data_IF_321732858828
#
_entry.id   IF_321732858828
#
_cell.length_a   1.000
_cell.length_b   1.000
_cell.length_c   1.000
_cell.angle_alpha   90.00
_cell.angle_beta   90.00
_cell.angle_gamma   90.00
#
_symmetry.space_group_name_H-M   'P 1'
#
loop_
_entity.id
_entity.type
_entity.pdbx_description
1 polymer ?
#
# COMPACT_ATOMS: atom_id res chain seq x y z
N UNK A 1 61.69 -33.75 2.82
CA UNK A 1 60.74 -32.76 2.02
C UNK A 1 60.47 -31.09 3.09
N UNK A 2 61.44 -30.60 2.19
CA UNK A 2 61.03 -29.21 2.92
C UNK A 2 60.50 -28.80 3.22
N UNK A 3 60.46 -27.58 4.54
CA UNK A 3 59.41 -27.04 4.67
C UNK A 3 58.44 -26.22 3.97
N UNK A 4 58.57 -25.73 2.94
CA UNK A 4 58.77 -24.50 1.88
C UNK A 4 57.49 -25.85 0.69
N UNK A 5 57.40 -26.85 0.53
CA UNK A 5 56.74 -27.77 0.29
C UNK A 5 55.28 -27.50 0.93
N UNK A 6 55.71 -27.96 1.77
CA UNK A 6 54.20 -27.91 2.91
C UNK A 6 53.47 -27.21 3.54
N UNK A 7 54.26 -25.91 3.69
CA UNK A 7 53.68 -24.73 3.60
C UNK A 7 53.04 -23.72 2.37
N UNK A 8 53.45 -24.27 0.89
CA UNK A 8 52.56 -23.69 0.06
C UNK A 8 51.71 -24.85 -0.37
N UNK A 9 51.50 -26.26 -0.11
CA UNK A 9 50.31 -26.86 0.61
C UNK A 9 49.29 -26.56 1.28
N UNK A 10 49.83 -25.88 2.63
CA UNK A 10 48.88 -25.43 3.48
C UNK A 10 48.43 -24.44 3.14
N UNK A 11 49.23 -23.31 2.52
CA UNK A 11 48.80 -21.90 1.48
C UNK A 11 47.67 -22.53 1.03
N UNK A 12 48.03 -23.11 -0.46
CA UNK A 12 46.94 -23.73 -1.42
C UNK A 12 45.44 -24.27 -1.13
N UNK A 13 45.47 -24.71 0.22
CA UNK A 13 44.45 -25.72 0.32
C UNK A 13 43.60 -24.79 1.77
N UNK A 14 44.13 -23.90 1.86
CA UNK A 14 43.58 -22.78 3.23
C UNK A 14 42.88 -21.48 2.37
N UNK A 15 43.33 -21.33 1.01
CA UNK A 15 42.56 -20.36 0.14
C UNK A 15 42.16 -20.67 -1.19
N UNK A 16 41.98 -21.74 -1.28
CA UNK A 16 40.76 -22.20 -2.41
C UNK A 16 39.41 -22.27 -2.62
N UNK A 17 38.71 -21.46 -3.31
CA UNK A 17 37.26 -21.01 -2.90
C UNK A 17 36.39 -22.72 -2.85
N UNK A 18 35.95 -23.31 -2.33
CA UNK A 18 34.97 -24.63 -2.40
C UNK A 18 34.01 -24.52 -3.43
N UNK A 19 33.47 -25.79 -3.98
CA UNK A 19 33.02 -25.26 -5.19
C UNK A 19 31.27 -25.40 -4.22
N UNK A 20 30.26 -24.18 -5.08
CA UNK A 20 29.05 -23.42 -4.40
C UNK A 20 29.27 -22.59 -3.42
N UNK A 21 30.43 -21.49 -2.98
CA UNK A 21 31.31 -20.88 -2.52
C UNK A 21 30.52 -19.84 -3.50
N UNK A 22 30.00 -18.15 -2.56
CA UNK A 22 29.50 -16.80 -3.25
C UNK A 22 30.30 -16.40 -3.34
N UNK A 23 30.64 -15.30 -3.92
CA UNK A 23 31.33 -13.79 -3.58
C UNK A 23 30.21 -12.73 -4.74
N UNK A 24 31.14 -11.43 -4.35
CA UNK A 24 30.42 -10.39 -5.32
C UNK A 24 31.47 -9.66 -5.40
N UNK A 25 31.91 -9.10 -7.10
CA UNK A 25 32.87 -8.88 -8.00
C UNK A 25 32.38 -8.05 -8.93
N UNK A 26 32.90 -7.49 -9.37
CA UNK A 26 32.65 -6.09 -10.15
C UNK A 26 33.18 -6.89 -11.58
N UNK A 27 33.59 -7.81 -11.62
CA UNK A 27 33.93 -9.05 -12.92
C UNK A 27 32.21 -8.93 -13.54
N UNK A 28 32.23 -9.01 -15.05
CA UNK A 28 31.35 -8.80 -15.76
C UNK A 28 30.92 -10.14 -16.31
N UNK A 29 31.93 -11.30 -16.64
CA UNK A 29 32.15 -12.42 -17.64
C UNK A 29 32.58 -13.57 -16.22
N UNK A 30 31.85 -14.74 -16.68
CA UNK A 30 32.40 -16.12 -15.74
C UNK A 30 34.20 -15.94 -15.90
N UNK A 31 34.48 -16.42 -15.18
CA UNK A 31 35.84 -16.11 -14.81
C UNK A 31 36.24 -17.29 -13.81
N UNK A 32 37.79 -17.77 -13.72
CA UNK A 32 38.15 -18.69 -13.30
C UNK A 32 37.55 -19.87 -12.34
N UNK A 33 36.56 -19.81 -13.04
CA UNK A 33 35.51 -21.27 -12.07
C UNK A 33 34.47 -20.64 -11.47
N UNK A 34 34.26 -19.24 -11.84
CA UNK A 34 33.43 -18.28 -10.50
C UNK A 34 32.39 -18.31 -11.91
N UNK A 35 31.32 -18.65 -12.17
CA UNK A 35 30.05 -18.85 -12.88
C UNK A 35 29.18 -17.20 -12.12
N UNK A 36 28.85 -16.40 -12.89
CA UNK A 36 27.72 -15.39 -12.73
C UNK A 36 26.63 -15.59 -12.61
N UNK A 37 25.66 -15.30 -11.16
CA UNK A 37 24.54 -15.63 -10.85
C UNK A 37 23.55 -15.24 -11.46
N UNK A 38 23.63 -14.44 -13.24
CA UNK A 38 22.39 -13.89 -13.65
C UNK A 38 22.12 -14.69 -15.12
N UNK A 39 21.14 -14.44 -16.14
CA UNK A 39 21.37 -14.61 -17.29
C UNK A 39 21.78 -13.86 -18.04
N UNK A 40 23.20 -14.48 -18.84
CA UNK A 40 23.47 -13.69 -19.91
C UNK A 40 22.96 -13.45 -21.38
N UNK A 41 21.57 -14.17 -21.64
CA UNK A 41 20.77 -14.16 -22.53
C UNK A 41 20.10 -12.93 -22.49
N UNK A 42 20.18 -11.73 -23.53
CA UNK A 42 19.53 -10.35 -23.43
C UNK A 42 18.04 -10.58 -23.79
N UNK A 43 17.71 -11.81 -24.15
CA UNK A 43 16.24 -12.04 -24.76
C UNK A 43 15.45 -11.93 -23.27
N UNK A 44 15.97 -12.86 -22.05
CA UNK A 44 15.40 -13.25 -21.26
C UNK A 44 16.80 -13.40 -20.03
N UNK A 45 16.57 -11.50 -19.59
CA UNK A 45 17.75 -11.71 -18.45
C UNK A 45 16.45 -11.49 -16.90
N UNK A 46 15.23 -11.83 -16.90
CA UNK A 46 14.67 -12.34 -15.67
C UNK A 46 15.22 -13.43 -15.70
N UNK A 47 14.78 -14.56 -16.57
CA UNK A 47 15.15 -16.25 -16.05
C UNK A 47 16.51 -16.39 -15.31
N UNK A 48 16.85 -17.37 -14.43
CA UNK A 48 17.64 -18.09 -14.20
C UNK A 48 18.51 -18.50 -14.74
N UNK A 49 20.49 -18.69 -14.90
CA UNK A 49 20.73 -18.98 -16.26
C UNK A 49 21.04 -20.50 -15.84
N UNK A 50 20.57 -21.74 -16.61
CA UNK A 50 20.37 -23.21 -17.14
C UNK A 50 22.30 -23.76 -17.05
N UNK A 51 22.67 -25.04 -16.11
CA UNK A 51 23.55 -25.27 -16.71
C UNK A 51 23.36 -26.71 -16.72
N UNK A 52 24.15 -27.35 -17.06
CA UNK A 52 24.21 -29.12 -17.36
C UNK A 52 24.40 -29.67 -16.10
N UNK A 53 23.79 -30.70 -15.61
CA UNK A 53 24.27 -31.67 -14.62
C UNK A 53 25.50 -32.80 -14.88
N UNK A 54 25.91 -32.88 -15.70
CA UNK A 54 27.10 -33.89 -15.83
C UNK A 54 28.29 -32.71 -15.96
N UNK A 55 27.94 -31.66 -16.86
CA UNK A 55 29.46 -30.77 -16.87
C UNK A 55 29.66 -30.00 -15.53
N UNK A 56 28.92 -29.82 -15.01
CA UNK A 56 28.65 -28.88 -13.59
C UNK A 56 28.38 -30.03 -12.45
N UNK A 57 28.81 -31.25 -12.47
CA UNK A 57 28.40 -32.37 -11.07
C UNK A 57 28.60 -31.33 -9.96
N UNK A 58 29.91 -31.23 -9.62
CA UNK A 58 30.13 -30.40 -8.40
C UNK A 58 29.19 -29.90 -7.83
N UNK A 59 29.02 -28.94 -8.99
CA UNK A 59 28.14 -27.89 -8.45
C UNK A 59 26.66 -28.28 -8.31
N UNK A 60 25.78 -29.40 -9.16
CA UNK A 60 25.04 -29.76 -9.06
C UNK A 60 24.92 -30.86 -8.01
N UNK A 61 25.39 -31.31 -6.92
CA UNK A 61 25.85 -32.00 -5.65
C UNK A 61 25.88 -31.27 -4.80
N UNK A 62 25.69 -30.05 -4.76
CA UNK A 62 25.75 -28.60 -3.91
C UNK A 62 24.65 -28.10 -4.01
N UNK A 63 24.13 -27.52 -5.20
CA UNK A 63 22.75 -26.75 -5.01
C UNK A 63 21.58 -27.16 -5.70
N UNK A 64 22.23 -28.82 -6.16
CA UNK A 64 20.81 -29.44 -6.76
C UNK A 64 20.02 -28.56 -7.59
N UNK A 65 18.16 -29.20 -7.72
CA UNK A 65 17.86 -28.28 -7.91
C UNK A 65 17.32 -26.84 -7.75
N UNK A 66 17.56 -26.63 -6.01
CA UNK A 66 17.30 -25.61 -5.32
C UNK A 66 16.78 -24.41 -6.14
N UNK A 67 17.08 -23.88 -7.50
CA UNK A 67 16.92 -22.77 -7.73
C UNK A 67 16.13 -23.20 -9.46
N UNK A 68 15.69 -24.01 -9.33
CA UNK A 68 15.31 -24.82 -10.86
C UNK A 68 15.74 -25.82 -11.44
N UNK A 69 15.33 -25.79 -12.49
CA UNK A 69 15.69 -26.96 -13.59
C UNK A 69 15.20 -28.26 -13.54
N UNK A 70 15.41 -29.46 -14.49
CA UNK A 70 15.02 -30.54 -14.05
C UNK A 70 15.88 -31.22 -15.23
N UNK A 71 15.62 -32.84 -15.14
CA UNK A 71 16.62 -33.82 -15.49
C UNK A 71 17.87 -33.59 -15.62
N UNK A 72 18.65 -33.16 -16.61
CA UNK A 72 19.76 -32.76 -17.02
C UNK A 72 20.28 -31.20 -16.88
N UNK A 73 19.44 -30.83 -16.34
CA UNK A 73 19.73 -29.05 -16.54
C UNK A 73 19.30 -28.65 -15.16
N UNK A 74 19.99 -28.05 -14.12
CA UNK A 74 20.09 -26.95 -13.35
C UNK A 74 20.28 -25.49 -12.69
N UNK A 75 19.40 -25.28 -12.31
CA UNK A 75 19.68 -23.42 -12.24
C UNK A 75 21.10 -23.00 -10.90
N UNK A 76 21.07 -21.75 -11.44
CA UNK A 76 22.40 -20.75 -10.77
C UNK A 76 21.04 -20.09 -9.72
N UNK A 77 21.76 -19.77 -8.58
CA UNK A 77 20.74 -18.53 -8.01
C UNK A 77 21.00 -17.14 -8.87
N UNK A 78 19.77 -16.72 -8.83
CA UNK A 78 19.14 -15.45 -9.69
C UNK A 78 19.21 -13.85 -8.99
N UNK A 79 20.40 -13.63 -8.63
CA UNK A 79 20.01 -12.02 -8.07
C UNK A 79 20.25 -10.84 -8.44
N UNK A 80 19.90 -10.86 -9.50
CA UNK A 80 20.00 -9.42 -10.12
C UNK A 80 18.66 -8.65 -9.53
N UNK A 81 18.82 -7.58 -9.12
CA UNK A 81 17.81 -6.80 -8.41
C UNK A 81 17.50 -7.05 -7.55
N UNK A 82 17.97 -7.57 -6.54
CA UNK A 82 17.90 -8.19 -5.08
C UNK A 82 18.66 -8.46 -4.38
N UNK A 83 18.57 -8.42 -3.15
CA UNK A 83 19.25 -8.09 -2.03
C UNK A 83 19.51 -10.17 -1.29
N UNK A 84 20.84 -10.55 -0.77
CA UNK A 84 20.40 -11.65 -0.43
C UNK A 84 20.28 -12.02 0.99
N UNK A 85 19.96 -13.08 1.08
CA UNK A 85 19.66 -13.59 3.21
C UNK A 85 20.20 -15.07 3.50
N UNK A 86 20.30 -15.04 4.96
CA UNK A 86 20.29 -16.30 4.72
C UNK A 86 19.39 -16.92 4.82
N UNK A 87 19.44 -18.06 4.80
CA UNK A 87 18.02 -19.27 4.92
C UNK A 87 18.19 -19.75 6.46
N UNK A 88 16.69 -19.63 6.69
CA UNK A 88 17.18 -20.13 8.71
C UNK A 88 15.66 -19.97 9.39
N UNK A 89 14.88 -20.63 10.61
CA UNK A 89 13.94 -19.99 11.34
C UNK A 89 14.52 -18.92 11.61
N UNK A 90 13.56 -17.62 11.39
CA UNK A 90 13.67 -16.12 12.26
C UNK A 90 12.26 -16.21 13.17
N UNK A 91 12.98 -15.77 14.32
CA UNK A 91 11.68 -15.64 15.45
C UNK A 91 12.27 -14.02 15.57
N UNK A 92 11.04 -13.11 15.62
CA UNK A 92 11.03 -11.26 16.00
C UNK A 92 11.01 -11.50 17.52
N UNK A 93 11.06 -10.33 17.78
CA UNK A 93 10.43 -9.79 19.20
C UNK A 93 9.34 -10.12 19.31
N UNK A 94 8.03 -10.08 18.53
CA UNK A 94 6.61 -9.79 18.54
C UNK A 94 6.33 -11.49 18.50
N UNK A 95 6.92 -12.56 18.83
CA UNK A 95 6.80 -13.98 18.66
C UNK A 95 6.47 -14.23 16.89
N UNK A 96 6.70 -13.71 16.26
CA UNK A 96 6.11 -13.77 14.73
C UNK A 96 7.47 -15.20 14.33
N UNK A 97 6.76 -15.88 13.53
CA UNK A 97 8.06 -16.48 13.13
C UNK A 97 7.86 -17.08 11.29
N UNK A 98 9.10 -17.20 11.11
CA UNK A 98 9.00 -17.35 9.46
C UNK A 98 10.56 -18.11 8.82
N UNK A 99 10.49 -18.91 8.54
CA UNK A 99 11.51 -20.24 7.62
C UNK A 99 11.44 -19.42 6.41
N UNK A 100 12.92 -19.16 5.89
CA UNK A 100 13.57 -18.60 4.93
C UNK A 100 14.22 -20.11 4.40
N UNK A 101 13.81 -20.87 3.54
CA UNK A 101 14.51 -22.25 2.45
C UNK A 101 15.29 -21.53 1.59
N UNK A 102 16.24 -21.81 0.92
CA UNK A 102 17.53 -21.81 -0.03
C UNK A 102 16.36 -21.79 -1.18
N UNK A 103 16.60 -21.05 -2.30
CA UNK A 103 15.63 -20.32 -3.52
C UNK A 103 14.33 -19.98 -2.93
N UNK A 104 13.75 -19.79 -1.93
CA UNK A 104 12.68 -19.05 -2.10
C UNK A 104 12.84 -17.40 -2.29
N UNK A 105 12.10 -16.45 -2.92
CA UNK A 105 11.60 -15.49 -3.72
C UNK A 105 11.12 -14.79 -2.83
N UNK A 106 11.20 -13.90 -1.97
CA UNK A 106 10.21 -12.79 -1.49
C UNK A 106 10.29 -11.47 -1.73
N UNK A 107 9.46 -10.68 -1.14
CA UNK A 107 9.30 -9.63 -1.68
C UNK A 107 9.20 -9.22 -3.14
N UNK A 108 8.56 -7.88 -2.89
CA UNK A 108 8.00 -7.17 -4.81
C UNK A 108 8.94 -5.88 -4.96
N UNK A 109 9.27 -5.68 -6.27
CA UNK A 109 10.06 -4.83 -6.77
C UNK A 109 9.58 -3.41 -6.83
N UNK A 110 8.16 -3.22 -7.04
CA UNK A 110 7.28 -2.20 -6.46
C UNK A 110 6.20 -2.65 -5.48
N UNK A 111 6.07 -2.17 -4.41
CA UNK A 111 4.43 -2.84 -3.67
C UNK A 111 3.41 -2.12 -3.93
N UNK A 112 2.18 -3.08 -4.51
CA UNK A 112 0.92 -2.28 -4.27
C UNK A 112 -0.15 -2.28 -2.86
N UNK A 113 0.06 -1.43 -2.20
CA UNK A 113 -0.58 -1.63 -1.26
C UNK A 113 -2.08 -1.83 -1.45
N UNK A 114 -2.45 -2.66 -0.91
CA UNK A 114 -4.27 -2.92 -0.78
C UNK A 114 -5.37 -2.84 0.33
N UNK A 115 -6.56 -2.46 0.15
CA UNK A 115 -6.98 -2.39 1.12
C UNK A 115 -7.11 -3.21 2.80
N UNK A 116 -7.00 -4.13 2.42
CA UNK A 116 -6.89 -5.02 4.07
C UNK A 116 -5.61 -4.98 4.23
N UNK A 117 -4.52 -4.33 3.85
CA UNK A 117 -2.74 -3.93 4.26
C UNK A 117 -3.33 -2.55 4.84
N UNK A 118 -3.93 -1.85 4.66
CA UNK A 118 -4.12 -0.60 5.06
C UNK A 118 -4.61 -0.40 6.76
N UNK A 119 -3.60 -0.11 7.81
CA UNK A 119 -4.22 0.31 9.02
C UNK A 119 -5.68 0.58 8.85
N UNK A 120 -6.76 0.20 10.16
CA UNK A 120 -7.79 0.86 10.68
C UNK A 120 -6.88 2.43 10.91
N UNK A 121 -7.97 3.05 9.99
CA UNK A 121 -8.03 4.21 9.87
C UNK A 121 -9.46 5.14 10.12
N UNK A 122 -9.26 6.75 10.45
CA UNK A 122 -10.93 7.30 10.27
C UNK A 122 -10.68 8.74 9.80
N UNK A 123 -11.75 9.20 9.30
CA UNK A 123 -11.13 10.80 9.42
C UNK A 123 -12.81 11.48 9.87
N UNK A 124 -12.04 12.33 10.77
CA UNK A 124 -12.52 13.28 11.74
C UNK A 124 -13.12 14.13 11.14
N UNK A 125 -13.80 15.03 10.92
CA UNK A 125 -13.89 16.59 10.91
C UNK A 125 -13.85 17.22 12.14
N UNK A 126 -12.44 18.43 11.75
CA UNK A 126 -12.39 19.37 12.96
C UNK A 126 -14.02 20.32 12.76
N UNK A 127 -14.21 20.51 14.30
CA UNK A 127 -15.24 20.88 14.56
C UNK A 127 -15.15 22.52 14.66
N UNK A 128 -15.53 23.23 13.43
CA UNK A 128 -15.54 24.38 12.74
C UNK A 128 -17.23 25.24 13.30
N UNK A 129 -17.29 25.51 14.31
CA UNK A 129 -18.24 26.72 14.56
C UNK A 129 -19.05 26.32 16.04
N UNK A 130 -18.88 27.27 16.76
CA UNK A 130 -19.68 27.15 18.14
C UNK A 130 -21.49 26.71 18.40
N UNK A 131 -21.83 26.26 18.44
CA UNK A 131 -23.07 25.61 18.58
C UNK A 131 -23.29 24.65 18.18
N UNK A 132 -23.03 23.37 17.72
CA UNK A 132 -23.58 21.89 16.89
C UNK A 132 -23.01 20.65 17.56
N UNK A 133 -23.79 20.10 18.09
CA UNK A 133 -23.49 18.74 18.99
C UNK A 133 -22.01 18.20 19.47
N UNK A 134 -21.68 18.00 20.31
CA UNK A 134 -20.48 17.22 20.74
C UNK A 134 -20.22 15.95 20.91
N UNK A 135 -20.60 15.03 20.18
CA UNK A 135 -21.49 13.71 19.52
C UNK A 135 -21.54 13.81 18.14
N UNK A 136 -20.80 12.98 17.35
CA UNK A 136 -19.55 11.88 17.56
C UNK A 136 -18.66 11.93 16.14
N UNK A 137 -17.57 10.93 16.30
CA UNK A 137 -16.79 10.60 14.95
C UNK A 137 -17.52 10.83 14.32
N UNK A 138 -16.78 11.45 12.71
CA UNK A 138 -17.63 11.15 11.27
C UNK A 138 -17.74 10.39 10.67
N UNK A 139 -19.03 9.52 11.18
CA UNK A 139 -19.69 8.30 10.54
C UNK A 139 -20.26 8.67 9.42
N UNK A 140 -20.07 7.15 8.69
CA UNK A 140 -21.14 7.85 7.32
C UNK A 140 -22.21 7.87 7.35
N UNK A 141 -22.94 7.85 8.50
CA UNK A 141 -24.28 7.94 9.10
C UNK A 141 -24.95 8.34 8.45
N UNK A 142 -25.55 8.71 7.57
CA UNK A 142 -27.06 9.12 6.53
C UNK A 142 -27.95 10.12 7.20
N UNK A 143 -27.48 10.67 8.36
CA UNK A 143 -28.01 12.06 8.79
C UNK A 143 -27.07 12.73 9.49
N UNK A 144 -26.15 13.76 9.08
CA UNK A 144 -25.74 14.66 10.44
C UNK A 144 -27.38 15.60 10.73
N UNK A 145 -27.47 14.97 12.08
CA UNK A 145 -28.85 15.71 11.88
C UNK A 145 -28.72 16.94 12.82
N UNK A 146 -29.31 18.04 11.58
CA UNK A 146 -29.67 18.99 12.28
C UNK A 146 -31.03 19.69 12.15
N UNK A 147 -31.10 20.47 12.88
CA UNK A 147 -32.70 20.98 12.49
C UNK A 147 -33.00 22.50 12.12
N UNK A 148 -34.04 23.04 11.41
CA UNK A 148 -34.20 23.58 10.95
C UNK A 148 -35.61 24.70 12.19
N UNK A 149 -35.14 26.05 12.39
CA UNK A 149 -36.74 26.90 13.17
C UNK A 149 -36.74 27.32 12.14
N UNK A 150 -38.91 27.93 12.57
CA UNK A 150 -39.01 29.20 12.74
C UNK A 150 -39.33 29.95 13.21
N UNK A 151 -39.94 31.00 13.62
CA UNK A 151 -39.78 32.23 14.71
C UNK A 151 -41.43 32.44 14.19
N UNK A 152 -42.25 32.28 14.42
CA UNK A 152 -43.61 32.99 13.81
C UNK A 152 -44.45 33.45 15.28
N UNK A 153 -44.27 34.39 15.51
CA UNK A 153 -44.84 34.79 16.88
C UNK A 153 -46.57 35.06 16.36
N UNK A 154 -46.85 34.99 15.47
CA UNK A 154 -48.36 35.64 15.29
C UNK A 154 -48.83 36.41 15.09
N UNK A 155 -49.40 37.45 14.28
CA UNK A 155 -49.88 38.82 14.56
C UNK A 155 -51.69 38.51 14.19
N UNK A 156 -52.32 39.74 14.64
CA UNK A 156 -53.39 40.12 14.26
C UNK A 156 -53.92 41.49 13.23
N UNK A 157 -54.90 41.30 12.58
CA UNK A 157 -55.53 42.56 12.16
C UNK A 157 -56.30 43.43 12.72
N UNK A 158 -56.10 44.18 12.56
CA UNK A 158 -57.45 45.43 13.21
C UNK A 158 -58.17 45.56 11.94
N UNK A 159 -59.64 44.96 12.33
CA UNK A 159 -61.12 45.81 11.62
C UNK A 159 -61.73 47.02 12.23
N UNK A 160 -61.45 48.01 11.59
CA UNK A 160 -61.77 49.20 11.83
C UNK A 160 -63.13 49.65 10.99
N UNK A 161 -64.37 49.00 11.54
CA UNK A 161 -65.40 49.55 11.00
C UNK A 161 -65.64 51.08 10.60
N UNK A 162 -65.90 51.84 9.52
CA UNK A 162 -65.59 52.76 9.18
C UNK A 162 -67.53 53.56 9.34
N UNK A 163 -67.20 54.53 10.19
CA UNK A 163 -68.37 55.13 11.04
C UNK A 163 -69.47 55.67 9.66
N UNK A 164 -70.51 54.91 9.15
CA UNK A 164 -71.50 55.18 8.30
C UNK A 164 -72.67 54.15 8.51
N UNK A 165 -72.59 54.72 10.45
CA UNK A 165 -74.06 54.68 11.28
C UNK A 165 -74.65 55.43 10.69
N UNK A 166 -76.31 54.95 10.27
CA UNK A 166 -77.38 55.80 10.72
C UNK A 166 -77.68 56.66 11.69
N UNK A 167 -78.25 57.32 12.13
CA UNK A 167 -78.48 57.93 13.34
C UNK A 167 -79.81 57.26 13.66
N UNK A 168 -80.34 56.62 14.80
CA UNK A 168 -81.51 55.82 15.52
C UNK A 168 -82.63 56.98 15.65
N UNK A 169 -82.78 57.27 15.11
CA UNK A 169 -84.15 58.18 14.53
C UNK A 169 -84.93 58.19 13.09
N UNK A 170 -85.53 57.00 13.01
CA UNK A 170 -87.09 57.44 13.16
C UNK A 170 -87.77 55.98 13.00
N UNK A 171 -88.37 55.60 14.00
CA UNK A 171 -89.62 55.28 14.22
C UNK A 171 -90.73 54.62 13.58
N UNK A 172 -90.89 53.27 13.68
CA UNK A 172 -91.95 52.56 13.90
C UNK A 172 -92.47 51.55 12.05
N UNK A 173 -92.07 50.36 12.40
CA UNK A 173 -92.64 49.47 12.61
C UNK A 173 -92.16 47.84 12.33
N UNK A 174 -91.12 47.76 11.36
CA UNK A 174 -90.57 46.52 11.18
C UNK A 174 -89.21 46.57 10.33
N UNK A 175 -88.44 46.11 11.09
CA UNK A 175 -86.70 45.96 10.35
C UNK A 175 -85.76 45.53 11.91
N UNK A 176 -84.96 44.89 12.11
CA UNK A 176 -84.51 44.89 12.86
C UNK A 176 -83.25 45.34 12.16
N UNK A 177 -82.87 46.92 13.29
CA UNK A 177 -81.54 47.73 12.98
C UNK A 177 -80.40 46.36 13.60
N UNK A 178 -79.18 46.84 12.34
CA UNK A 178 -78.01 46.32 12.89
C UNK A 178 -77.76 46.57 14.26
N UNK A 179 -77.71 45.82 15.24
CA UNK A 179 -76.61 46.78 16.16
C UNK A 179 -75.27 46.77 16.63
N UNK A 180 -74.60 47.77 16.53
CA UNK A 180 -73.14 48.46 16.63
C UNK A 180 -72.61 47.78 17.34
N UNK A 181 -72.68 47.03 18.37
CA UNK A 181 -72.32 46.03 19.09
C UNK A 181 -70.58 46.14 19.08
N UNK A 182 -69.83 45.86 18.14
CA UNK A 182 -68.96 45.74 17.56
C UNK A 182 -67.62 46.61 16.99
N UNK A 183 -67.60 47.16 17.83
CA UNK A 183 -66.59 48.52 18.08
C UNK A 183 -65.25 47.65 18.80
N UNK A 184 -63.95 47.98 18.12
CA UNK A 184 -62.66 47.18 18.45
C UNK A 184 -62.69 45.54 18.10
N UNK A 185 -63.34 45.73 17.17
CA UNK A 185 -63.28 43.30 16.96
C UNK A 185 -61.69 43.62 16.35
N UNK A 186 -61.27 42.66 16.43
CA UNK A 186 -60.01 42.69 15.92
C UNK A 186 -60.16 40.79 15.13
N UNK A 187 -59.92 40.56 14.08
CA UNK A 187 -59.57 39.13 13.36
C UNK A 187 -59.18 38.41 14.69
N UNK A 188 -59.35 37.27 14.52
CA UNK A 188 -58.46 36.08 15.85
C UNK A 188 -56.91 36.13 14.81
N UNK A 189 -56.08 36.58 15.89
CA UNK A 189 -54.83 35.29 15.88
C UNK A 189 -54.25 34.37 15.16
N UNK A 190 -53.77 34.50 14.33
CA UNK A 190 -53.15 33.19 13.60
C UNK A 190 -51.79 32.89 13.06
N UNK A 191 -51.52 31.88 13.19
CA UNK A 191 -49.91 31.25 12.77
C UNK A 191 -50.18 31.19 11.23
N UNK A 192 -48.91 31.64 10.49
CA UNK A 192 -49.35 31.85 9.28
C UNK A 192 -48.94 30.38 8.48
N UNK A 193 -49.40 28.83 8.96
CA UNK A 193 -49.09 27.79 9.02
C UNK A 193 -47.88 27.24 7.94
N UNK A 194 -47.14 27.82 7.92
CA UNK A 194 -45.92 27.29 7.18
C UNK A 194 -44.90 26.01 8.21
N UNK A 195 -45.20 25.01 6.59
CA UNK A 195 -44.25 23.90 7.29
C UNK A 195 -43.31 23.92 6.32
N UNK A 196 -41.89 23.89 7.21
CA UNK A 196 -40.45 23.52 6.61
C UNK A 196 -40.67 22.05 6.81
N UNK A 197 -40.60 21.44 5.30
CA UNK A 197 -40.30 20.42 4.94
C UNK A 197 -39.08 19.76 6.12
N UNK A 198 -39.37 18.25 6.33
CA UNK A 198 -38.34 17.57 6.97
C UNK A 198 -36.95 17.71 5.85
N UNK A 199 -35.72 17.90 6.27
CA UNK A 199 -34.58 17.33 5.81
C UNK A 199 -34.50 16.94 4.04
N UNK A 200 -34.51 18.06 3.43
CA UNK A 200 -34.06 16.98 1.45
C UNK A 200 -32.99 15.97 1.76
N UNK A 201 -32.83 15.00 0.98
CA UNK A 201 -31.70 14.54 0.95
C UNK A 201 -30.21 15.30 0.57
N UNK A 202 -29.80 14.88 1.49
CA UNK A 202 -28.07 15.55 1.08
C UNK A 202 -27.02 13.62 1.11
N UNK A 203 -26.88 14.42 0.20
CA UNK A 203 -25.30 12.80 0.24
C UNK A 203 -24.11 13.48 1.01
N UNK A 204 -23.59 12.37 1.48
CA UNK A 204 -22.16 12.92 1.91
C UNK A 204 -21.23 11.99 0.95
N UNK A 205 -20.70 12.17 0.22
CA UNK A 205 -19.66 11.09 -0.13
C UNK A 205 -18.23 11.66 -0.17
N UNK A 206 -17.48 10.74 0.67
CA UNK A 206 -15.99 10.73 0.85
C UNK A 206 -15.77 9.89 -0.59
N UNK A 207 -15.31 10.60 -1.26
CA UNK A 207 -14.02 10.10 -2.52
C UNK A 207 -13.02 9.07 -1.92
N UNK A 208 -12.73 7.83 -2.76
CA UNK A 208 -11.98 7.12 -2.19
C UNK A 208 -10.96 7.90 -3.31
N UNK A 209 -10.07 8.16 -2.40
CA UNK A 209 -8.80 8.91 -2.94
C UNK A 209 -7.55 8.20 -3.01
N UNK A 210 -7.64 7.75 -3.88
CA UNK A 210 -5.99 6.47 -4.07
C UNK A 210 -5.83 5.95 -5.54
N UNK A 211 -4.54 6.20 -5.79
CA UNK A 211 -4.50 5.70 -7.09
C UNK A 211 -3.87 4.28 -7.73
N UNK A 212 -4.20 3.59 -6.30
CA UNK A 212 -3.99 2.03 -6.38
C UNK A 212 -2.54 2.32 -6.94
N UNK A 213 -1.40 2.68 -6.73
CA UNK A 213 -0.40 3.33 -7.35
C UNK A 213 0.66 2.21 -6.84
N UNK A 214 1.52 1.43 -7.67
CA UNK A 214 2.63 0.68 -7.07
C UNK A 214 3.97 1.52 -6.18
N UNK A 215 4.20 1.56 -5.10
CA UNK A 215 5.50 2.73 -4.42
C UNK A 215 6.27 1.30 -3.99
N UNK A 216 7.75 1.96 -4.36
CA UNK A 216 8.61 1.66 -4.34
C UNK A 216 9.13 1.23 -2.47
N UNK A 217 8.94 0.25 -2.16
CA UNK A 217 9.93 0.13 -0.58
C UNK A 217 10.96 -0.11 -0.21
N UNK A 218 12.09 -0.29 -1.03
CA UNK A 218 13.32 -0.87 -0.82
C UNK A 218 13.84 0.19 -0.18
N UNK A 219 14.88 0.12 0.97
CA UNK A 219 15.78 0.60 1.54
C UNK A 219 17.15 0.95 0.61
N UNK A 220 17.31 2.14 0.86
CA UNK A 220 18.51 2.82 -0.03
C UNK A 220 19.53 1.89 -0.07
N UNK A 221 19.96 1.27 -1.11
CA UNK A 221 20.33 0.51 -1.63
C UNK A 221 21.24 0.91 -2.95
N UNK A 222 23.01 0.64 -2.69
CA UNK A 222 23.81 0.69 -3.56
C UNK A 222 24.04 -1.21 -3.98
N UNK A 223 23.61 -1.00 -5.39
CA UNK A 223 23.75 -2.01 -6.52
C UNK A 223 25.67 -1.96 -6.70
N UNK A 224 26.55 -3.03 -6.17
CA UNK A 224 27.66 -2.61 -6.05
C UNK A 224 28.43 -3.38 -6.67
N UNK A 225 28.06 -4.35 -7.47
CA UNK A 225 28.70 -5.76 -8.24
C UNK A 225 27.99 -6.86 -8.53
N UNK A 226 28.26 -7.62 -8.96
CA UNK A 226 27.73 -8.83 -9.34
C UNK A 226 27.88 -10.07 -8.95
N UNK A 227 26.88 -11.10 -8.76
CA UNK A 227 27.10 -12.32 -7.58
C UNK A 227 27.79 -13.38 -8.45
N UNK A 228 28.88 -14.39 -8.03
CA UNK A 228 29.17 -15.14 -8.80
C UNK A 228 29.65 -16.47 -7.36
N UNK A 229 28.99 -17.84 -8.29
CA UNK A 229 29.26 -18.83 -7.37
C UNK A 229 30.27 -19.66 -8.41
N UNK A 230 31.15 -20.14 -7.49
CA UNK A 230 32.16 -21.25 -7.68
C UNK A 230 31.64 -22.45 -8.14
N UNK A 231 32.10 -22.90 -9.08
CA UNK A 231 32.02 -24.77 -9.81
C UNK A 231 32.49 -25.34 -9.35
N UNK A 232 33.29 -25.25 -9.20
CA UNK A 232 34.59 -26.53 -9.01
C UNK A 232 35.58 -26.95 -9.97
N UNK A 233 34.81 -26.25 -11.38
CA UNK A 233 35.52 -26.43 -12.39
C UNK A 233 36.36 -25.05 -12.73
N UNK A 234 37.57 -25.12 -13.01
CA UNK A 234 38.86 -24.12 -13.21
C UNK A 234 38.65 -23.94 -14.83
N UNK A 235 37.83 -22.86 -15.05
CA UNK A 235 37.67 -22.42 -16.60
C UNK A 235 38.81 -21.59 -16.52
N UNK A 236 39.78 -21.93 -18.02
CA UNK A 236 40.29 -21.10 -18.39
C UNK A 236 39.86 -19.91 -19.20
N UNK A 237 39.54 -18.50 -17.83
CA UNK A 237 39.04 -17.38 -18.45
C UNK A 237 39.92 -16.42 -19.13
N UNK A 238 39.67 -15.55 -20.02
CA UNK A 238 39.96 -14.54 -20.91
C UNK A 238 39.74 -13.33 -19.67
N UNK A 239 41.01 -12.78 -19.23
CA UNK A 239 40.97 -11.42 -18.47
C UNK A 239 40.77 -11.05 -16.93
N UNK A 240 41.90 -10.66 -16.34
CA UNK A 240 43.57 -10.11 -16.57
C UNK A 240 44.27 -11.22 -16.34
N UNK A 241 43.74 -12.61 -16.39
CA UNK A 241 44.98 -13.49 -16.26
C UNK A 241 44.90 -15.05 -17.58
N UNK A 242 46.08 -14.74 -18.11
CA UNK A 242 46.81 -15.94 -18.81
C UNK A 242 47.05 -16.57 -17.63
N UNK A 243 46.79 -17.78 -16.84
CA UNK A 243 46.88 -18.78 -15.92
C UNK A 243 47.10 -20.17 -17.43
N UNK A 244 48.45 -19.95 -18.02
CA UNK A 244 48.46 -20.75 -18.80
C UNK A 244 49.47 -21.24 -19.45
N UNK A 245 50.47 -21.40 -18.69
CA UNK A 245 51.63 -22.24 -19.04
C UNK A 245 51.72 -23.60 -18.29
N UNK A 246 51.19 -24.32 -18.28
CA UNK A 246 51.22 -25.89 -17.94
C UNK A 246 52.04 -26.94 -18.88
N UNK A 247 52.64 -27.41 -18.74
CA UNK A 247 52.88 -28.41 -17.72
C UNK A 247 54.46 -28.49 -17.05
N UNK A 248 54.58 -29.07 -15.94
CA UNK A 248 55.75 -29.61 -15.75
C UNK A 248 55.53 -30.74 -14.70
N UNK A 249 55.39 -31.97 -14.88
CA UNK A 249 55.43 -33.18 -14.36
C UNK A 249 57.29 -33.39 -14.25
N UNK A 250 57.28 -33.33 -12.34
CA UNK A 250 58.85 -33.83 -12.32
C UNK A 250 58.48 -34.48 -10.77
#
# INVERSE_FOLDING_TARGET
>A
MTSTMRVNAANTARTKPTTGDTKMSFVNTDHLGWLICKNDDPAHPELPRALDTTMYNLLFQVIGHTFGGSGNTFHLPHTSGRVMGSTGLVTDSENRTRTYTAGNKVGELDHKLTVPEMPAHNHNKAAASPGINTVADGTTSVQANHTHGITDPGHTHSYVNQPNNVDAAVSLTTTAVADNANVDQTTGSSTTGISVNPAGSHSHTISSNGGDQYHNNIQPTLFYGNTFIYSGIPMLGNFPFKTGLAPVLI
#
